data_IF_838891974941
#
_entry.id   IF_838891974941
#
_cell.length_a   1.000
_cell.length_b   1.000
_cell.length_c   1.000
_cell.angle_alpha   90.00
_cell.angle_beta   90.00
_cell.angle_gamma   90.00
#
_symmetry.space_group_name_H-M   'P 1'
#
loop_
_entity.id
_entity.type
_entity.pdbx_description
1 polymer ?
#
# COMPACT_ATOMS: atom_id res chain seq x y z
N UNK A 1 -10.50 17.47 -6.50
CA UNK A 1 -10.23 15.56 -6.49
C UNK A 1 -9.04 14.89 -6.27
N UNK A 2 -9.42 14.01 -5.37
CA UNK A 2 -8.77 13.00 -4.57
C UNK A 2 -7.52 12.19 -5.47
N UNK A 3 -6.16 13.21 -5.17
CA UNK A 3 -5.16 12.29 -5.73
C UNK A 3 -4.94 11.09 -5.20
N UNK A 4 -5.52 10.40 -4.83
CA UNK A 4 -4.86 9.15 -4.18
C UNK A 4 -4.55 7.64 -5.36
N UNK A 5 -4.46 7.74 -6.34
CA UNK A 5 -4.56 6.79 -7.17
C UNK A 5 -3.39 6.37 -7.27
N UNK A 6 -3.49 4.81 -6.86
CA UNK A 6 -1.97 3.83 -6.97
C UNK A 6 -1.92 4.06 -8.91
N UNK A 7 -3.14 4.38 -9.56
CA UNK A 7 -2.72 3.98 -11.06
C UNK A 7 -2.09 5.56 -11.40
N UNK A 8 -1.15 5.71 -12.82
CA UNK A 8 -0.94 6.90 -13.29
C UNK A 8 -1.85 7.33 -13.84
N UNK A 9 -2.31 8.43 -14.11
CA UNK A 9 -3.69 9.20 -14.44
C UNK A 9 -3.40 9.56 -15.91
N UNK A 10 -2.51 9.86 -16.54
CA UNK A 10 -1.77 9.43 -18.40
C UNK A 10 -0.79 8.18 -18.26
N UNK A 11 -1.08 7.62 -19.31
CA UNK A 11 -0.21 6.68 -20.23
C UNK A 11 1.07 7.10 -20.02
N UNK A 12 2.05 6.19 -19.34
CA UNK A 12 3.86 6.44 -19.61
C UNK A 12 4.02 6.63 -20.77
N UNK A 13 3.00 5.49 -21.82
CA UNK A 13 4.20 4.98 -23.53
C UNK A 13 3.53 6.23 -23.81
N UNK A 14 1.88 6.44 -24.03
CA UNK A 14 1.64 7.34 -25.30
C UNK A 14 0.93 8.14 -24.71
N UNK A 15 0.98 9.03 -23.09
CA UNK A 15 0.31 10.31 -22.29
C UNK A 15 -1.02 10.30 -22.47
N UNK A 16 -1.81 8.97 -23.41
CA UNK A 16 -3.26 8.70 -23.34
C UNK A 16 -3.70 8.67 -21.70
N UNK A 17 -4.75 9.16 -21.32
CA UNK A 17 -5.90 9.49 -20.15
C UNK A 17 -6.11 8.25 -19.68
N UNK A 18 -5.42 7.93 -18.56
CA UNK A 18 -6.27 6.33 -18.45
C UNK A 18 -7.50 6.07 -17.46
N UNK A 19 -8.38 5.63 -17.88
CA UNK A 19 -9.74 5.61 -16.99
C UNK A 19 -9.44 4.92 -15.33
N UNK A 20 -9.46 5.64 -14.62
CA UNK A 20 -9.04 4.90 -13.19
C UNK A 20 -9.43 3.85 -12.77
N UNK A 21 -10.60 3.23 -13.18
CA UNK A 21 -10.43 1.99 -13.13
C UNK A 21 -10.35 0.56 -13.91
N UNK A 22 -9.58 1.00 -15.55
CA UNK A 22 -8.56 0.13 -16.38
C UNK A 22 -7.44 -0.24 -15.86
N UNK A 23 -6.77 -1.45 -15.66
CA UNK A 23 -5.73 -2.23 -15.45
C UNK A 23 -4.76 -2.06 -16.88
N UNK A 24 -5.27 -1.13 -17.82
CA UNK A 24 -4.15 -1.01 -19.06
C UNK A 24 -4.75 0.22 -20.18
N UNK A 25 -4.21 0.79 -20.97
CA UNK A 25 -4.15 2.00 -21.69
C UNK A 25 -5.20 1.46 -22.53
N UNK A 26 -6.53 1.91 -22.82
CA UNK A 26 -7.22 1.93 -23.99
C UNK A 26 -6.79 2.44 -25.13
N UNK A 27 -5.80 3.61 -25.25
CA UNK A 27 -5.50 4.33 -26.46
C UNK A 27 -4.02 3.14 -26.83
N UNK A 28 -2.95 2.60 -26.13
CA UNK A 28 -2.10 2.06 -26.57
C UNK A 28 -1.67 0.60 -26.18
N UNK A 29 -2.90 -0.15 -25.84
CA UNK A 29 -2.46 -1.31 -24.84
C UNK A 29 -1.92 -1.27 -23.91
N UNK A 30 -0.88 -0.63 -23.85
CA UNK A 30 -0.03 -0.37 -22.06
C UNK A 30 -0.83 -0.92 -20.71
N UNK A 31 0.04 -1.72 -20.35
CA UNK A 31 -0.37 -2.52 -19.20
C UNK A 31 0.52 -1.80 -18.33
N UNK A 32 1.44 -0.80 -17.81
CA UNK A 32 2.17 0.07 -17.48
C UNK A 32 1.04 1.27 -17.14
N UNK A 33 -0.05 0.83 -16.17
CA UNK A 33 -0.69 1.80 -15.47
C UNK A 33 -0.29 1.99 -14.07
N UNK A 34 -0.44 1.28 -13.38
CA UNK A 34 0.34 1.29 -11.86
C UNK A 34 1.59 1.85 -11.87
N UNK A 35 1.58 3.34 -11.10
CA UNK A 35 2.40 3.76 -10.43
C UNK A 35 3.16 2.99 -9.53
N UNK A 36 3.96 2.14 -9.88
CA UNK A 36 4.72 1.37 -8.81
C UNK A 36 5.72 1.90 -7.86
N UNK A 37 6.30 3.13 -8.14
CA UNK A 37 7.25 3.83 -7.15
C UNK A 37 6.24 5.12 -6.21
N UNK A 38 4.51 5.03 -5.99
CA UNK A 38 3.93 5.66 -5.46
C UNK A 38 3.39 4.56 -4.33
N UNK A 39 3.19 2.97 -5.09
CA UNK A 39 2.78 2.27 -4.57
C UNK A 39 3.50 1.57 -3.55
N UNK A 40 5.05 1.48 -3.65
CA UNK A 40 5.64 0.79 -2.88
C UNK A 40 5.88 2.20 -1.90
N UNK A 41 5.64 3.34 -2.09
CA UNK A 41 5.97 4.26 -1.00
C UNK A 41 4.66 3.96 -0.03
N UNK A 42 3.45 4.19 -0.41
CA UNK A 42 2.34 3.49 0.11
C UNK A 42 2.11 2.77 1.18
N UNK A 43 3.05 1.37 0.27
CA UNK A 43 3.16 -0.26 1.06
C UNK A 43 4.18 0.09 2.02
N UNK A 44 4.89 0.71 2.47
CA UNK A 44 6.14 0.80 2.71
C UNK A 44 5.53 1.67 4.66
N UNK A 45 4.70 2.59 4.14
CA UNK A 45 4.26 3.26 5.28
C UNK A 45 2.85 3.07 5.89
N UNK A 46 2.06 2.34 5.35
CA UNK A 46 1.47 1.11 5.65
C UNK A 46 1.69 0.48 6.71
N UNK A 47 2.74 -0.20 5.86
CA UNK A 47 3.50 -1.62 6.70
C UNK A 47 3.96 -1.43 8.16
N UNK A 48 4.69 -0.16 8.04
CA UNK A 48 5.30 0.51 9.01
C UNK A 48 4.71 0.47 9.91
N UNK A 49 3.29 1.88 9.73
CA UNK A 49 2.55 1.97 10.89
C UNK A 49 1.79 0.90 11.77
N UNK A 50 1.69 -0.30 10.69
CA UNK A 50 0.83 -2.15 11.11
C UNK A 50 2.23 -2.60 12.28
N UNK A 51 3.08 -2.62 11.61
CA UNK A 51 4.64 -3.16 12.36
C UNK A 51 4.21 -2.39 13.54
N UNK A 52 4.30 -1.14 13.87
CA UNK A 52 4.15 -0.67 15.28
C UNK A 52 2.75 -0.44 15.77
N UNK A 53 1.72 -0.80 15.02
CA UNK A 53 0.61 -1.12 16.00
C UNK A 53 0.69 -2.56 16.65
N UNK A 54 1.23 -3.17 16.00
CA UNK A 54 1.19 -4.40 16.27
C UNK A 54 2.01 -4.86 17.60
N UNK A 55 3.40 -4.52 17.05
CA UNK A 55 3.95 -4.47 18.83
C UNK A 55 3.90 -3.82 19.64
N UNK A 56 2.84 -2.08 19.92
CA UNK A 56 2.44 -1.85 20.72
C UNK A 56 1.17 -2.94 21.10
N UNK A 57 0.26 -3.46 20.36
CA UNK A 57 -1.15 -4.33 21.30
C UNK A 57 -0.02 -5.82 21.88
N UNK A 58 1.31 -6.24 20.89
CA UNK A 58 1.83 -7.42 21.31
C UNK A 58 2.45 -6.65 22.99
N UNK A 59 3.50 -5.95 23.30
CA UNK A 59 3.36 -5.16 24.52
C UNK A 59 2.36 -5.27 25.48
N UNK A 60 1.14 -4.74 25.22
CA UNK A 60 0.25 -4.38 25.94
C UNK A 60 -0.37 -5.55 26.47
N UNK A 61 -0.31 -7.12 25.29
CA UNK A 61 -0.88 -7.95 26.04
C UNK A 61 0.50 -8.81 26.63
N UNK A 62 1.61 -8.64 26.31
CA UNK A 62 2.54 -9.25 27.77
C UNK A 62 2.56 -8.54 28.82
N UNK A 63 2.17 -7.45 29.13
CA UNK A 63 2.05 -6.73 29.99
C UNK A 63 0.58 -7.54 30.76
N UNK A 64 0.27 -8.42 30.14
CA UNK A 64 -0.49 -9.08 31.57
C UNK A 64 -0.07 -9.89 31.40
N UNK A 65 -0.22 -10.48 33.07
CA UNK A 65 0.32 -11.89 33.53
C UNK A 65 0.03 -12.94 33.04
N UNK A 66 -0.87 -13.51 32.28
CA UNK A 66 -1.45 -14.60 31.90
C UNK A 66 -1.25 -14.54 30.47
N UNK A 67 -0.18 -14.15 29.60
CA UNK A 67 0.24 -14.10 28.71
C UNK A 67 1.63 -13.45 28.51
N UNK A 68 2.51 -13.12 29.81
CA UNK A 68 3.13 -13.15 30.11
C UNK A 68 4.52 -14.20 29.48
N UNK A 69 4.15 -15.59 29.70
CA UNK A 69 4.52 -17.08 29.94
C UNK A 69 4.75 -17.21 28.08
N UNK A 70 4.25 -16.67 27.12
CA UNK A 70 4.21 -17.10 25.80
C UNK A 70 5.13 -16.23 25.17
N UNK A 71 6.16 -17.19 24.22
CA UNK A 71 7.84 -16.60 24.09
C UNK A 71 7.44 -15.88 22.47
N UNK A 72 6.20 -15.07 22.26
CA UNK A 72 6.29 -14.35 21.97
C UNK A 72 5.94 -12.51 22.77
N UNK A 73 6.08 -13.03 23.86
CA UNK A 73 6.56 -12.13 24.99
C UNK A 73 7.99 -12.45 25.34
#
# INVERSE_FOLDING_TARGET
MSNLFINHKNCPECGGRIKGYYYYCGQCGSQNVVNWKHTGIFLLIAGTIFLVAMLFFAKKFCANPFFSQVSLC
#
